data_IF_588234484629
#
_entry.id   IF_588234484629
#
_cell.length_a   1.000
_cell.length_b   1.000
_cell.length_c   1.000
_cell.angle_alpha   90.00
_cell.angle_beta   90.00
_cell.angle_gamma   90.00
#
_symmetry.space_group_name_H-M   'P 1'
#
loop_
_entity.id
_entity.type
_entity.pdbx_description
1 polymer ?
#
# COMPACT_ATOMS: atom_id res chain seq x y z
N UNK A 1 -4.00 34.15 11.72
CA UNK A 1 -4.21 32.24 10.90
C UNK A 1 -5.82 32.25 11.35
N UNK A 2 -6.10 31.85 10.12
CA UNK A 2 -7.95 31.61 9.86
C UNK A 2 -8.00 30.35 10.35
N UNK A 3 -8.04 30.43 11.48
CA UNK A 3 -8.85 28.09 11.94
C UNK A 3 -10.03 28.09 11.37
N UNK A 4 -9.54 27.03 10.29
CA UNK A 4 -10.82 26.46 9.27
C UNK A 4 -12.12 26.22 10.60
N UNK A 5 -13.46 26.75 10.08
CA UNK A 5 -14.92 25.80 10.99
C UNK A 5 -14.38 24.25 10.93
N UNK A 6 -14.87 23.94 12.30
CA UNK A 6 -15.26 22.78 12.20
C UNK A 6 -16.23 21.64 11.65
N UNK A 7 -15.99 20.49 11.16
CA UNK A 7 -16.37 20.09 10.06
C UNK A 7 -17.91 19.55 10.69
N UNK A 8 -19.04 19.96 9.74
CA UNK A 8 -20.62 19.75 10.39
C UNK A 8 -20.64 18.73 9.77
N UNK A 9 -20.84 17.37 10.16
CA UNK A 9 -21.25 16.09 10.16
C UNK A 9 -22.52 15.71 11.05
N UNK A 10 -23.14 16.93 10.61
CA UNK A 10 -25.14 16.42 11.63
C UNK A 10 -25.38 16.10 9.85
N UNK A 11 -26.79 15.00 10.01
CA UNK A 11 -27.18 14.40 9.13
C UNK A 11 -28.45 15.36 8.12
N UNK A 12 -28.35 16.36 8.77
CA UNK A 12 -28.95 17.60 8.14
C UNK A 12 -28.22 18.25 7.04
N UNK A 13 -27.23 18.21 7.77
CA UNK A 13 -25.78 19.05 7.22
C UNK A 13 -25.48 18.08 5.74
N UNK A 14 -25.36 17.03 5.94
CA UNK A 14 -25.11 16.02 4.84
C UNK A 14 -25.49 16.39 4.02
N UNK A 15 -27.35 16.26 3.86
CA UNK A 15 -28.48 15.93 3.00
C UNK A 15 -28.61 17.29 2.54
N UNK A 16 -28.07 18.58 3.51
CA UNK A 16 -28.37 19.53 2.42
C UNK A 16 -27.16 19.54 1.31
N UNK A 17 -26.02 19.79 1.65
CA UNK A 17 -25.19 19.33 0.86
C UNK A 17 -25.01 18.64 -0.44
N UNK A 18 -25.71 17.90 -0.54
CA UNK A 18 -26.52 16.70 -1.53
C UNK A 18 -27.12 17.55 -1.77
N UNK A 19 -28.44 18.07 -1.38
CA UNK A 19 -28.88 18.86 -2.51
C UNK A 19 -28.60 19.92 -3.18
N UNK A 20 -27.88 20.46 -2.46
CA UNK A 20 -26.77 21.88 -3.24
C UNK A 20 -26.18 21.48 -4.22
N UNK A 21 -25.41 20.19 -4.36
CA UNK A 21 -25.04 19.68 -5.56
C UNK A 21 -25.79 18.92 -7.12
N UNK A 22 -27.09 18.77 -6.53
CA UNK A 22 -28.01 18.67 -7.22
C UNK A 22 -28.00 17.22 -7.50
N UNK A 23 -27.58 16.54 -6.94
CA UNK A 23 -27.10 15.01 -6.67
C UNK A 23 -28.13 14.29 -6.29
N UNK A 24 -28.62 12.71 -6.68
CA UNK A 24 -29.14 11.88 -5.76
C UNK A 24 -30.65 12.17 -6.44
N UNK A 25 -31.47 11.83 -5.43
CA UNK A 25 -33.19 11.19 -5.65
C UNK A 25 -33.89 12.54 -5.10
N UNK A 26 -35.26 11.57 -5.06
CA UNK A 26 -36.25 12.46 -3.82
C UNK A 26 -36.11 11.64 -2.33
N UNK A 27 -36.68 12.28 -1.55
CA UNK A 27 -36.75 12.06 0.33
C UNK A 27 -34.90 10.87 0.57
N UNK A 28 -33.86 11.60 0.42
CA UNK A 28 -32.96 11.54 0.62
C UNK A 28 -32.85 11.09 2.09
N UNK A 29 -31.96 10.26 2.49
CA UNK A 29 -31.90 9.77 4.05
C UNK A 29 -30.31 9.03 4.28
N UNK A 30 -30.10 9.11 5.54
CA UNK A 30 -28.99 8.84 5.41
C UNK A 30 -29.23 6.93 5.89
N UNK A 31 -28.14 6.02 5.38
CA UNK A 31 -28.70 4.93 5.24
C UNK A 31 -27.64 3.93 6.17
N UNK A 32 -26.26 4.49 6.28
CA UNK A 32 -25.06 3.99 6.97
C UNK A 32 -24.17 4.94 7.42
N UNK A 33 -23.56 5.32 8.53
CA UNK A 33 -21.97 5.79 8.76
C UNK A 33 -20.96 4.41 8.81
N UNK A 34 -19.59 4.56 7.85
CA UNK A 34 -18.83 4.00 8.11
C UNK A 34 -17.25 4.44 8.42
N UNK A 35 -16.48 4.27 9.26
CA UNK A 35 -15.48 5.04 9.58
C UNK A 35 -13.91 4.29 9.29
N UNK A 36 -13.24 5.05 7.89
CA UNK A 36 -11.95 4.62 7.40
C UNK A 36 -11.24 4.77 8.11
N UNK A 37 -9.96 4.57 7.91
CA UNK A 37 -8.49 5.33 8.48
C UNK A 37 -8.26 6.70 8.34
N UNK A 38 -8.35 7.51 7.07
CA UNK A 38 -8.44 8.40 6.43
C UNK A 38 -9.74 9.76 6.68
N UNK A 39 -10.77 9.05 6.18
CA UNK A 39 -11.86 9.78 6.27
C UNK A 39 -13.05 8.83 6.90
N UNK A 40 -14.74 9.85 6.96
CA UNK A 40 -15.71 8.92 7.23
C UNK A 40 -16.41 8.88 6.06
N UNK A 41 -17.53 8.10 6.17
CA UNK A 41 -18.41 7.32 4.96
C UNK A 41 -19.79 7.66 5.22
N UNK A 42 -20.43 8.58 4.55
CA UNK A 42 -22.02 8.13 4.77
C UNK A 42 -21.97 7.68 3.92
N UNK A 43 -23.35 6.56 3.86
CA UNK A 43 -24.21 5.74 2.74
C UNK A 43 -25.47 6.57 2.65
N UNK A 44 -25.89 7.43 1.70
CA UNK A 44 -27.35 8.06 1.16
C UNK A 44 -28.40 7.25 0.37
N UNK A 45 -29.48 7.09 0.76
CA UNK A 45 -30.33 6.40 0.06
C UNK A 45 -31.54 7.12 -0.16
N UNK A 46 -31.92 7.21 -1.47
CA UNK A 46 -33.04 7.93 -1.87
C UNK A 46 -34.26 6.68 -2.21
N UNK A 47 -35.59 7.49 -2.10
CA UNK A 47 -36.93 6.86 -2.49
C UNK A 47 -37.23 6.20 -4.20
N UNK A 48 -36.54 7.13 -4.91
CA UNK A 48 -36.53 6.97 -6.45
C UNK A 48 -35.47 6.53 -7.24
N UNK A 49 -34.01 6.75 -6.71
CA UNK A 49 -32.39 6.82 -7.42
C UNK A 49 -32.27 5.72 -6.66
N UNK A 50 -30.88 5.35 -7.05
CA UNK A 50 -29.72 4.21 -6.63
C UNK A 50 -28.78 5.20 -5.18
N UNK A 51 -28.46 4.66 -4.32
CA UNK A 51 -27.44 5.08 -3.21
C UNK A 51 -25.80 6.25 -3.85
N UNK A 52 -25.65 6.87 -2.95
CA UNK A 52 -24.51 7.40 -3.09
C UNK A 52 -23.56 7.05 -1.72
N UNK A 53 -22.39 7.59 -2.17
CA UNK A 53 -21.70 7.42 -0.98
C UNK A 53 -20.88 9.22 -0.86
N UNK A 54 -20.89 9.82 0.47
CA UNK A 54 -20.39 10.64 0.74
C UNK A 54 -19.24 10.26 1.85
N UNK A 55 -18.22 10.84 1.03
CA UNK A 55 -16.64 10.89 1.73
C UNK A 55 -16.44 12.29 2.27
N UNK A 56 -15.84 12.63 3.43
CA UNK A 56 -15.35 13.67 4.25
C UNK A 56 -14.05 12.97 4.62
N UNK A 57 -12.91 13.62 3.88
CA UNK A 57 -11.55 13.47 4.63
C UNK A 57 -11.65 13.64 6.89
N UNK A 58 -10.64 12.96 6.87
CA UNK A 58 -10.70 13.27 8.64
C UNK A 58 -9.61 14.76 8.38
N UNK A 59 -10.30 15.07 9.90
CA UNK A 59 -9.49 16.85 9.55
C UNK A 59 -7.76 17.07 9.91
N UNK A 60 -7.67 17.82 9.20
CA UNK A 60 -6.13 18.23 9.02
C UNK A 60 -5.07 19.31 9.07
N UNK A 61 -4.39 19.68 10.03
CA UNK A 61 -4.26 21.54 10.01
C UNK A 61 -3.94 22.30 9.09
N UNK A 62 -3.71 22.07 7.56
CA UNK A 62 -3.57 22.65 6.13
C UNK A 62 -4.81 23.17 5.48
N UNK A 63 -5.45 23.88 5.53
CA UNK A 63 -7.01 23.67 4.75
C UNK A 63 -6.21 23.30 2.94
N UNK A 64 -5.33 24.27 2.49
CA UNK A 64 -5.05 23.94 1.44
C UNK A 64 -4.60 22.82 0.77
N UNK A 65 -3.97 21.76 1.65
CA UNK A 65 -3.84 20.70 1.79
C UNK A 65 -4.99 19.71 1.58
N UNK A 66 -5.57 19.57 2.15
CA UNK A 66 -6.97 19.25 1.93
C UNK A 66 -7.83 19.54 0.49
N UNK A 67 -7.39 20.50 -0.29
CA UNK A 67 -8.25 20.63 -1.24
C UNK A 67 -7.53 20.21 -1.81
N UNK A 68 -6.31 20.22 -2.03
CA UNK A 68 -5.32 19.65 -3.36
C UNK A 68 -5.70 17.83 -3.16
N UNK A 69 -5.69 17.55 -1.56
CA UNK A 69 -5.88 16.16 -1.73
C UNK A 69 -6.96 15.34 -2.20
N UNK A 70 -8.64 16.39 -1.95
CA UNK A 70 -9.62 16.16 -2.48
C UNK A 70 -9.93 16.12 -4.21
N UNK A 71 -9.69 17.48 -4.32
CA UNK A 71 -8.67 17.75 -5.98
C UNK A 71 -8.07 16.52 -6.47
N UNK A 72 -7.19 15.94 -6.00
CA UNK A 72 -6.33 14.79 -6.61
C UNK A 72 -7.15 13.38 -6.42
N UNK A 73 -7.73 13.18 -5.66
CA UNK A 73 -9.04 12.28 -5.71
C UNK A 73 -10.03 12.58 -7.11
N UNK A 74 -10.76 13.34 -6.82
CA UNK A 74 -11.29 13.75 -7.88
C UNK A 74 -10.87 13.80 -9.20
N UNK A 75 -9.73 14.22 -9.74
CA UNK A 75 -9.22 14.30 -10.78
C UNK A 75 -8.73 12.69 -11.39
N UNK A 76 -8.29 11.50 -10.48
CA UNK A 76 -8.03 10.22 -10.45
C UNK A 76 -9.47 9.59 -10.69
N UNK A 77 -10.69 9.89 -10.28
CA UNK A 77 -11.78 9.07 -10.36
C UNK A 77 -11.98 9.53 -11.65
N UNK A 78 -12.24 11.06 -11.77
CA UNK A 78 -12.96 11.10 -13.55
C UNK A 78 -11.65 11.17 -14.13
N UNK A 79 -10.55 10.75 -13.99
CA UNK A 79 -9.44 10.24 -15.57
C UNK A 79 -9.99 8.83 -15.34
N UNK A 80 -10.32 7.68 -14.64
CA UNK A 80 -10.96 6.59 -14.34
C UNK A 80 -12.16 6.70 -15.43
N UNK A 81 -13.21 7.03 -15.03
CA UNK A 81 -14.46 7.56 -16.08
C UNK A 81 -14.12 7.78 -17.30
N UNK A 82 -13.18 8.75 -17.29
CA UNK A 82 -13.12 9.26 -18.76
C UNK A 82 -12.79 7.93 -19.78
N UNK A 83 -11.57 7.51 -19.27
CA UNK A 83 -10.93 6.04 -19.74
C UNK A 83 -11.59 4.71 -19.72
N UNK A 84 -13.23 4.73 -19.57
CA UNK A 84 -14.17 3.96 -19.17
C UNK A 84 -13.49 3.08 -18.15
N UNK A 85 -12.97 3.25 -17.07
CA UNK A 85 -12.58 2.63 -15.89
C UNK A 85 -13.86 2.14 -15.12
N UNK A 86 -14.69 1.18 -15.34
CA UNK A 86 -16.00 1.40 -14.70
C UNK A 86 -15.93 0.39 -13.23
N UNK A 87 -14.57 0.06 -12.65
CA UNK A 87 -14.41 -0.48 -11.68
C UNK A 87 -14.03 0.66 -10.37
N UNK A 88 -14.17 1.82 -10.47
CA UNK A 88 -13.68 2.84 -9.43
C UNK A 88 -15.55 3.24 -9.45
N UNK A 89 -15.46 4.06 -8.56
CA UNK A 89 -16.56 4.52 -8.17
C UNK A 89 -17.08 5.93 -8.78
N UNK A 90 -18.13 5.79 -10.03
CA UNK A 90 -18.07 7.39 -10.72
C UNK A 90 -18.30 8.65 -9.64
N UNK A 91 -17.02 9.95 -9.92
CA UNK A 91 -17.60 11.21 -9.03
C UNK A 91 -18.90 11.81 -9.53
N UNK A 92 -20.04 11.56 -8.68
CA UNK A 92 -21.13 12.00 -8.59
C UNK A 92 -21.30 13.42 -8.61
N UNK A 93 -20.34 14.12 -7.65
CA UNK A 93 -20.00 15.33 -7.32
C UNK A 93 -19.27 15.58 -6.66
N UNK A 94 -18.59 16.90 -6.12
CA UNK A 94 -17.55 17.35 -4.99
C UNK A 94 -17.60 18.74 -4.61
N UNK A 95 -17.30 18.74 -3.58
CA UNK A 95 -16.95 20.26 -3.16
C UNK A 95 -15.78 20.28 -3.45
N UNK A 96 -14.78 21.47 -3.76
CA UNK A 96 -13.11 21.74 -3.32
C UNK A 96 -13.76 23.25 -2.44
N UNK A 97 -14.38 23.38 -1.92
CA UNK A 97 -14.81 24.67 -0.82
C UNK A 97 -14.91 24.28 0.90
N UNK A 98 -14.21 25.07 1.88
CA UNK A 98 -15.35 25.26 3.07
C UNK A 98 -16.30 25.74 3.23
N UNK A 99 -16.78 26.56 2.12
CA UNK A 99 -18.10 27.00 2.42
C UNK A 99 -19.32 26.64 1.09
N UNK A 100 -20.15 25.01 2.26
CA UNK A 100 -20.87 24.05 1.86
C UNK A 100 -21.35 24.07 3.07
N UNK A 101 -22.45 23.24 3.34
CA UNK A 101 -23.48 22.86 4.42
C UNK A 101 -22.23 21.38 5.40
N UNK A 102 -21.80 20.81 4.79
CA UNK A 102 -20.34 19.78 6.05
C UNK A 102 -19.44 21.13 6.35
N UNK A 103 -19.21 22.49 5.82
CA UNK A 103 -17.77 23.22 5.83
C UNK A 103 -16.67 22.41 5.92
N UNK A 104 -16.42 21.80 4.51
CA UNK A 104 -14.98 21.00 4.58
C UNK A 104 -15.48 20.25 3.04
N UNK A 105 -13.81 20.44 2.89
CA UNK A 105 -14.04 19.75 1.22
C UNK A 105 -14.58 18.04 1.36
N UNK A 106 -15.21 17.26 0.49
CA UNK A 106 -15.78 16.24 0.31
C UNK A 106 -15.82 15.50 -1.22
N UNK A 107 -16.08 14.33 -1.81
CA UNK A 107 -16.72 13.83 -2.37
C UNK A 107 -18.11 12.93 -2.34
N UNK A 108 -18.56 13.26 -3.38
CA UNK A 108 -19.93 12.38 -3.65
C UNK A 108 -19.50 11.11 -4.87
N UNK A 109 -19.77 10.09 -4.64
CA UNK A 109 -19.29 9.19 -4.95
C UNK A 109 -21.35 8.43 -5.53
N UNK A 110 -21.45 7.13 -6.40
CA UNK A 110 -21.39 6.28 -6.90
C UNK A 110 -21.68 5.15 -5.70
N UNK A 111 -22.81 5.13 -5.30
CA UNK A 111 -22.91 4.04 -4.44
C UNK A 111 -23.06 2.58 -5.25
N UNK A 112 -21.83 1.83 -4.81
CA UNK A 112 -21.83 0.25 -5.39
C UNK A 112 -22.17 -0.32 -4.45
N UNK A 113 -23.86 -1.10 -4.36
CA UNK A 113 -24.24 -1.97 -3.43
C UNK A 113 -23.33 -3.81 -3.83
N UNK A 114 -22.62 -4.09 -3.00
CA UNK A 114 -22.03 -5.11 -2.84
C UNK A 114 -21.23 -5.35 -1.40
N UNK A 115 -20.84 -6.62 -0.92
CA UNK A 115 -19.64 -6.69 -0.23
C UNK A 115 -18.17 -6.08 -1.06
N UNK A 116 -17.31 -6.24 0.16
CA UNK A 116 -15.93 -5.71 -0.47
C UNK A 116 -15.65 -7.00 -1.69
N UNK A 117 -14.43 -6.23 -2.59
CA UNK A 117 -14.25 -7.10 -3.74
C UNK A 117 -14.19 -8.65 -3.14
N UNK A 118 -14.11 -9.41 -4.08
CA UNK A 118 -13.65 -10.46 -4.31
C UNK A 118 -12.39 -10.69 -5.93
N UNK A 119 -11.39 -10.85 -5.94
CA UNK A 119 -10.63 -11.44 -6.58
C UNK A 119 -10.32 -12.56 -7.91
N UNK A 120 -10.70 -12.84 -8.92
CA UNK A 120 -10.90 -13.61 -9.97
C UNK A 120 -9.73 -13.41 -10.85
N UNK A 121 -9.52 -14.47 -11.83
CA UNK A 121 -8.60 -14.55 -13.11
C UNK A 121 -8.82 -13.33 -14.26
N UNK A 122 -9.63 -12.33 -13.90
CA UNK A 122 -10.22 -11.69 -15.17
C UNK A 122 -10.40 -9.97 -14.82
N UNK A 123 -10.05 -9.64 -13.63
CA UNK A 123 -10.66 -7.54 -13.11
C UNK A 123 -9.89 -7.39 -11.96
N UNK A 124 -9.22 -6.39 -12.35
CA UNK A 124 -9.35 -5.52 -13.74
C UNK A 124 -7.78 -5.50 -14.27
N UNK A 125 -7.32 -5.23 -15.62
CA UNK A 125 -6.78 -5.38 -16.90
C UNK A 125 -6.00 -4.10 -16.98
N UNK A 126 -4.67 -4.07 -17.20
CA UNK A 126 -3.29 -3.68 -17.05
C UNK A 126 -2.84 -2.18 -17.59
N UNK A 127 -3.49 -0.91 -17.98
CA UNK A 127 -2.36 0.15 -18.48
C UNK A 127 -2.42 1.53 -17.94
N UNK A 128 -2.63 1.27 -16.82
CA UNK A 128 -2.35 2.64 -15.88
C UNK A 128 -1.07 2.75 -15.01
N UNK A 129 -0.44 2.28 -14.72
CA UNK A 129 1.36 1.92 -14.05
C UNK A 129 2.44 3.28 -14.98
N UNK A 130 2.67 3.96 -14.05
CA UNK A 130 3.73 5.25 -14.94
C UNK A 130 4.86 4.48 -14.78
N UNK A 131 5.69 5.63 -16.17
CA UNK A 131 6.88 5.14 -16.12
C UNK A 131 7.60 5.42 -15.33
N UNK A 132 8.08 5.09 -13.97
CA UNK A 132 9.21 5.18 -13.26
C UNK A 132 10.15 4.08 -12.91
N UNK A 133 11.64 3.79 -13.46
CA UNK A 133 12.20 2.76 -12.63
C UNK A 133 12.58 2.02 -11.11
N UNK A 134 12.94 1.15 -11.21
CA UNK A 134 12.71 0.68 -9.88
C UNK A 134 13.81 1.46 -9.21
N UNK A 135 14.74 2.31 -9.69
CA UNK A 135 16.20 2.19 -9.13
C UNK A 135 15.36 3.95 -8.36
N UNK A 136 14.42 4.99 -9.86
CA UNK A 136 13.94 6.04 -9.23
C UNK A 136 13.11 5.90 -8.03
N UNK A 137 12.38 4.44 -7.88
CA UNK A 137 11.54 4.50 -6.80
C UNK A 137 12.09 4.60 -5.50
N UNK A 138 13.31 3.67 -5.48
CA UNK A 138 14.00 3.48 -4.29
C UNK A 138 15.47 4.71 -3.42
N UNK A 139 15.76 5.43 -4.63
CA UNK A 139 16.41 6.25 -4.42
C UNK A 139 15.31 7.62 -3.85
N UNK A 140 14.20 7.68 -4.32
CA UNK A 140 12.82 8.65 -3.35
C UNK A 140 13.06 8.42 -2.28
N UNK A 141 12.80 6.90 -1.87
CA UNK A 141 12.52 6.70 -0.42
C UNK A 141 13.74 6.94 0.35
N UNK A 142 15.11 6.62 0.08
CA UNK A 142 16.12 6.98 0.73
C UNK A 142 16.91 8.14 0.93
N UNK A 143 16.06 8.61 0.15
CA UNK A 143 16.53 10.81 -0.05
C UNK A 143 15.65 11.26 1.29
N UNK A 144 14.16 10.41 1.23
CA UNK A 144 13.65 10.96 2.20
C UNK A 144 13.51 10.41 3.77
N UNK A 145 14.35 9.26 3.34
CA UNK A 145 15.00 8.13 4.78
C UNK A 145 16.21 9.41 5.68
N UNK A 146 16.78 9.72 4.70
CA UNK A 146 18.11 10.67 5.24
C UNK A 146 17.65 11.80 5.48
N UNK A 147 16.84 12.51 4.83
CA UNK A 147 16.56 14.04 5.58
C UNK A 147 15.92 13.76 6.90
N UNK A 148 15.22 12.44 6.84
CA UNK A 148 14.92 12.53 8.42
C UNK A 148 15.91 12.08 9.34
N UNK A 149 16.63 11.71 9.00
CA UNK A 149 18.05 11.49 9.91
C UNK A 149 18.59 12.37 10.02
N UNK A 150 18.88 13.12 9.54
CA UNK A 150 19.98 14.40 8.99
C UNK A 150 18.85 15.46 10.50
N UNK A 151 17.48 15.34 10.34
CA UNK A 151 16.48 16.19 11.30
C UNK A 151 16.48 14.92 12.42
N UNK A 152 16.69 14.43 12.66
CA UNK A 152 16.82 13.84 14.12
C UNK A 152 15.54 13.21 14.46
N UNK A 153 14.53 12.91 13.39
CA UNK A 153 13.28 12.27 13.38
C UNK A 153 13.51 10.84 13.54
N UNK A 154 14.35 9.71 13.39
CA UNK A 154 14.94 8.57 14.05
C UNK A 154 16.16 8.45 14.15
N UNK A 155 16.25 8.82 15.48
CA UNK A 155 16.74 8.29 16.79
C UNK A 155 17.42 7.05 16.30
N UNK A 156 18.90 7.10 17.06
CA UNK A 156 19.84 5.62 16.37
C UNK A 156 20.03 5.05 15.49
N UNK A 157 20.22 6.60 14.17
CA UNK A 157 20.18 6.29 12.73
C UNK A 157 21.57 7.06 12.51
N UNK A 158 22.30 7.05 11.31
CA UNK A 158 23.36 8.00 10.68
C UNK A 158 23.23 8.18 9.67
N UNK A 159 24.10 9.38 9.07
CA UNK A 159 23.71 9.72 8.23
C UNK A 159 24.98 8.52 6.93
N UNK A 160 26.17 8.12 7.56
CA UNK A 160 26.76 6.78 7.04
C UNK A 160 25.42 5.34 6.91
N UNK A 161 24.63 5.63 7.92
CA UNK A 161 23.62 4.35 7.58
C UNK A 161 22.94 4.49 6.78
N UNK A 162 22.61 5.74 5.98
CA UNK A 162 21.68 5.76 4.96
C UNK A 162 22.57 6.19 3.77
N UNK A 163 24.24 6.01 3.89
CA UNK A 163 24.99 5.81 2.63
C UNK A 163 25.14 4.24 2.84
N UNK A 164 25.69 3.43 3.39
CA UNK A 164 25.40 2.18 3.26
C UNK A 164 23.97 1.30 2.95
N UNK A 165 22.94 2.07 3.48
CA UNK A 165 21.31 1.51 2.84
C UNK A 165 21.17 1.74 1.39
N UNK A 166 21.90 3.18 0.85
CA UNK A 166 21.94 3.01 -0.89
C UNK A 166 23.34 2.35 -1.59
N UNK A 167 24.13 1.93 -0.88
CA UNK A 167 25.18 1.32 -1.44
C UNK A 167 24.48 -0.07 -1.72
N UNK A 168 23.80 -0.64 -0.16
CA UNK A 168 23.19 -2.09 -0.62
C UNK A 168 22.26 -2.20 -1.41
N UNK A 169 21.40 -1.16 -1.11
CA UNK A 169 20.35 -1.39 -2.29
C UNK A 169 20.68 -1.86 -3.51
N UNK A 170 21.49 -0.50 -4.38
CA UNK A 170 21.84 -0.70 -5.50
C UNK A 170 22.43 -2.19 -5.71
N UNK A 171 23.24 -2.76 -5.12
CA UNK A 171 23.88 -3.96 -5.05
C UNK A 171 22.92 -5.32 -5.67
N UNK A 172 21.79 -4.95 -4.42
CA UNK A 172 20.95 -5.77 -4.46
C UNK A 172 19.87 -5.76 -5.58
N UNK A 173 19.63 -4.42 -6.25
CA UNK A 173 18.85 -4.66 -7.63
C UNK A 173 19.36 -4.49 -8.53
N UNK A 174 21.05 -4.02 -8.64
CA UNK A 174 22.20 -4.70 -9.52
C UNK A 174 21.38 -4.56 -11.10
N UNK A 175 20.97 -5.62 -11.78
CA UNK A 175 20.27 -5.29 -13.26
C UNK A 175 18.56 -4.49 -13.26
N UNK A 176 18.46 -4.76 -12.26
CA UNK A 176 16.59 -4.80 -12.22
C UNK A 176 16.56 -3.01 -11.90
N UNK A 177 17.77 -1.94 -12.06
CA UNK A 177 17.57 -0.89 -11.47
C UNK A 177 16.83 0.05 -12.55
N UNK A 178 16.94 -0.42 -13.66
CA UNK A 178 16.32 -0.19 -14.87
C UNK A 178 15.03 -0.58 -15.18
N UNK A 179 14.46 -1.77 -14.50
CA UNK A 179 12.90 -1.82 -15.01
C UNK A 179 12.12 -0.91 -14.25
N UNK A 180 11.39 -1.02 -15.62
CA UNK A 180 10.35 -0.17 -14.73
C UNK A 180 8.86 -0.81 -15.12
N UNK A 181 8.85 -2.70 -14.50
CA UNK A 181 7.50 -2.90 -14.16
C UNK A 181 7.19 -2.42 -12.70
N UNK A 182 5.66 -2.54 -12.20
CA UNK A 182 5.33 -2.40 -11.22
C UNK A 182 3.98 -3.45 -10.67
N UNK A 183 4.36 -4.04 -9.81
CA UNK A 183 3.31 -4.58 -9.06
C UNK A 183 2.51 -3.89 -8.12
N UNK A 184 1.50 -4.38 -7.94
CA UNK A 184 0.40 -3.93 -6.56
C UNK A 184 1.09 -4.74 -5.34
N UNK A 185 1.50 -3.84 -4.85
CA UNK A 185 1.98 -4.46 -3.32
C UNK A 185 0.78 -4.13 -1.98
N UNK A 186 0.96 -5.59 -1.58
CA UNK A 186 -0.69 -5.06 -0.28
C UNK A 186 0.47 -4.04 0.28
N UNK A 187 1.03 -4.22 1.16
CA UNK A 187 2.33 -3.33 1.97
C UNK A 187 1.92 -3.56 3.62
N UNK A 188 0.96 -4.73 3.66
CA UNK A 188 0.57 -5.14 5.29
C UNK A 188 0.37 -6.96 5.35
N UNK A 189 0.79 -7.63 4.23
CA UNK A 189 0.49 -8.74 4.20
C UNK A 189 1.34 -9.52 5.95
N UNK A 190 0.38 -9.92 6.39
CA UNK A 190 0.46 -10.96 7.67
C UNK A 190 -0.85 -11.44 7.62
N UNK A 191 -0.52 -12.92 8.77
CA UNK A 191 -1.40 -14.28 8.85
C UNK A 191 -3.37 -13.36 9.53
N UNK A 192 -3.24 -12.13 10.39
CA UNK A 192 -4.32 -11.54 10.02
C UNK A 192 -5.10 -10.88 9.04
N UNK A 193 -4.27 -10.56 8.41
CA UNK A 193 -5.23 -10.37 7.03
C UNK A 193 -5.39 -11.36 5.86
N UNK A 194 -5.38 -12.53 6.22
CA UNK A 194 -5.11 -14.04 5.44
C UNK A 194 -6.79 -14.58 5.91
N UNK A 195 -7.30 -14.49 5.36
CA UNK A 195 -8.40 -15.09 5.81
C UNK A 195 -8.81 -16.82 5.13
N UNK A 196 -8.94 -18.16 5.67
CA UNK A 196 -8.79 -19.34 5.27
C UNK A 196 -9.98 -19.65 5.64
N UNK A 197 -10.18 -21.10 4.98
CA UNK A 197 -11.48 -22.08 5.52
C UNK A 197 -10.67 -23.17 6.74
N UNK A 198 -11.47 -24.15 7.13
CA UNK A 198 -11.58 -25.54 8.09
C UNK A 198 -10.17 -26.38 7.16
N UNK A 199 -10.16 -25.89 6.06
CA UNK A 199 -8.81 -27.06 5.65
C UNK A 199 -7.74 -25.68 5.33
N UNK A 200 -7.54 -24.76 5.99
CA UNK A 200 -6.63 -23.80 5.41
C UNK A 200 -6.40 -23.53 4.09
N UNK A 201 -7.57 -23.46 3.43
CA UNK A 201 -7.22 -22.81 1.78
C UNK A 201 -7.83 -21.44 1.67
N UNK A 202 -6.77 -19.99 1.32
CA UNK A 202 -7.45 -19.13 1.30
C UNK A 202 -8.39 -18.93 0.41
N UNK A 203 -9.58 -17.90 1.36
CA UNK A 203 -10.50 -17.25 1.15
C UNK A 203 -10.32 -16.03 1.04
N UNK A 204 -9.48 -15.42 1.57
CA UNK A 204 -9.73 -13.52 1.68
C UNK A 204 -8.07 -12.96 1.56
N UNK A 205 -7.73 -12.24 0.86
CA UNK A 205 -6.25 -11.27 1.28
C UNK A 205 -7.70 -9.66 1.90
N UNK A 206 -7.34 -9.11 3.38
CA UNK A 206 -8.15 -7.61 3.59
C UNK A 206 -6.85 -6.63 4.10
N UNK A 207 -7.66 -5.88 3.94
CA UNK A 207 -6.50 -4.80 4.63
C UNK A 207 -5.93 -3.79 3.84
N UNK A 208 -6.09 -3.36 2.63
CA UNK A 208 -5.47 -2.85 1.16
C UNK A 208 -5.30 -1.66 1.65
N UNK A 209 -5.43 -1.06 2.65
CA UNK A 209 -5.35 0.66 2.67
C UNK A 209 -3.93 1.01 2.77
N UNK A 210 -2.84 0.14 3.03
CA UNK A 210 -1.31 0.49 2.48
C UNK A 210 -1.20 0.02 1.30
N UNK A 211 -1.79 -0.84 0.35
CA UNK A 211 -1.50 -1.18 -0.93
C UNK A 211 -1.33 -0.04 -2.14
N UNK A 212 -0.13 -0.31 -2.77
CA UNK A 212 0.67 0.91 -3.80
C UNK A 212 1.27 0.57 -4.64
N UNK A 213 1.38 0.94 -5.71
CA UNK A 213 2.54 -0.11 -7.12
C UNK A 213 4.03 0.46 -6.47
N UNK A 214 4.49 -0.36 -6.27
CA UNK A 214 6.16 -0.79 -6.68
C UNK A 214 6.87 -1.46 -7.15
N UNK A 215 7.84 -1.61 -7.52
CA UNK A 215 8.77 -2.16 -8.77
C UNK A 215 8.65 -3.80 -8.18
N UNK A 216 8.82 -4.25 -9.61
CA UNK A 216 8.38 -6.15 -9.35
C UNK A 216 9.62 -6.45 -7.77
N UNK A 217 11.10 -6.24 -8.07
CA UNK A 217 11.85 -6.34 -7.02
C UNK A 217 11.46 -5.90 -5.49
N UNK A 218 10.59 -5.01 -5.10
CA UNK A 218 9.94 -5.06 -4.09
C UNK A 218 8.68 -6.39 -3.73
N UNK A 219 7.55 -6.22 -4.72
CA UNK A 219 6.59 -6.37 -4.68
C UNK A 219 6.88 -8.11 -4.60
N UNK A 220 7.85 -9.14 -5.14
CA UNK A 220 8.53 -10.56 -4.62
C UNK A 220 9.18 -10.44 -3.33
N UNK A 221 9.38 -9.56 -2.43
CA UNK A 221 10.13 -9.88 -1.55
C UNK A 221 9.60 -11.17 -0.68
N UNK A 222 10.21 -11.58 0.23
CA UNK A 222 9.36 -12.49 1.15
C UNK A 222 8.43 -11.89 2.65
N UNK A 223 7.13 -12.60 2.00
CA UNK A 223 5.99 -12.05 3.11
C UNK A 223 6.56 -12.29 4.73
N UNK A 224 6.26 -11.06 5.26
CA UNK A 224 6.80 -10.88 6.78
C UNK A 224 6.58 -12.08 7.83
N UNK A 225 5.67 -12.84 7.34
CA UNK A 225 5.28 -14.15 8.14
C UNK A 225 6.44 -15.30 8.13
N UNK A 226 7.39 -14.85 7.04
CA UNK A 226 8.11 -16.06 6.57
C UNK A 226 9.64 -15.37 6.97
N UNK A 227 9.39 -14.07 8.34
CA UNK A 227 10.39 -13.53 8.50
C UNK A 227 10.98 -14.00 10.09
N UNK A 228 12.65 -14.07 10.27
CA UNK A 228 12.64 -14.41 11.73
C UNK A 228 12.23 -13.60 13.38
N UNK A 229 12.21 -12.53 12.59
CA UNK A 229 11.46 -11.40 13.77
C UNK A 229 10.58 -10.47 13.16
N UNK A 230 10.20 -10.01 13.78
CA UNK A 230 9.62 -8.65 13.52
C UNK A 230 10.41 -7.53 13.78
N UNK A 231 11.00 -7.58 15.02
CA UNK A 231 11.49 -6.39 15.64
C UNK A 231 13.24 -6.55 15.40
N UNK A 232 13.73 -7.58 15.06
CA UNK A 232 15.10 -7.30 14.88
C UNK A 232 15.91 -8.68 13.67
N UNK A 233 14.95 -8.41 12.46
CA UNK A 233 14.94 -9.15 11.55
C UNK A 233 16.64 -9.68 11.17
N UNK A 234 17.25 -8.84 10.95
CA UNK A 234 18.89 -8.91 10.26
C UNK A 234 19.49 -9.58 11.68
N UNK A 235 19.20 -9.55 12.95
CA UNK A 235 20.35 -10.40 14.02
C UNK A 235 19.97 -11.26 14.67
N UNK A 236 18.48 -11.95 14.08
CA UNK A 236 17.79 -13.56 15.10
C UNK A 236 17.29 -14.19 13.44
N UNK A 237 18.74 -15.32 13.51
CA UNK A 237 18.75 -16.15 12.11
C UNK A 237 17.40 -17.07 12.20
N UNK A 238 16.66 -17.17 11.02
CA UNK A 238 15.30 -18.16 10.55
C UNK A 238 16.18 -19.90 11.11
N UNK A 239 15.28 -20.17 11.85
CA UNK A 239 15.00 -21.61 12.04
C UNK A 239 15.17 -22.52 11.15
N UNK A 240 15.44 -23.69 11.28
CA UNK A 240 15.24 -24.91 10.32
C UNK A 240 14.49 -25.08 9.57
N UNK A 241 13.11 -24.93 10.53
CA UNK A 241 11.59 -25.16 9.58
C UNK A 241 11.51 -23.73 9.15
N UNK A 242 11.47 -22.89 9.25
CA UNK A 242 11.32 -21.28 8.55
C UNK A 242 12.37 -21.30 7.45
N UNK A 243 13.46 -22.02 7.36
CA UNK A 243 14.21 -22.07 6.72
C UNK A 243 13.67 -22.96 5.19
N UNK A 244 12.83 -24.25 5.59
CA UNK A 244 12.28 -24.96 4.52
C UNK A 244 10.93 -24.28 4.24
N UNK A 245 10.48 -23.63 5.16
CA UNK A 245 8.85 -22.94 4.21
C UNK A 245 9.24 -21.85 3.33
N UNK A 246 10.35 -21.18 3.66
CA UNK A 246 11.27 -20.22 2.82
C UNK A 246 11.54 -20.75 1.51
N UNK A 247 12.09 -22.01 1.65
CA UNK A 247 12.46 -23.02 0.49
C UNK A 247 11.33 -22.74 -0.16
N UNK A 248 10.22 -23.89 0.17
CA UNK A 248 9.12 -24.11 -0.45
C UNK A 248 8.47 -23.23 -1.24
N UNK A 249 8.02 -21.96 0.02
CA UNK A 249 7.87 -20.62 -0.91
C UNK A 249 8.25 -20.13 -2.01
N UNK A 250 10.17 -20.13 -2.36
CA UNK A 250 10.36 -20.02 -3.62
C UNK A 250 10.07 -21.28 -4.49
N UNK A 251 10.16 -22.57 -3.96
CA UNK A 251 10.09 -23.22 -4.87
C UNK A 251 8.83 -23.50 -5.82
N UNK A 252 7.85 -23.13 -5.09
CA UNK A 252 6.54 -22.59 -5.68
C UNK A 252 6.17 -21.74 -6.75
N UNK A 253 7.14 -20.59 -6.95
CA UNK A 253 7.15 -19.81 -7.96
C UNK A 253 7.66 -20.79 -9.46
N UNK A 254 8.86 -21.93 -8.84
CA UNK A 254 10.20 -22.70 -10.31
C UNK A 254 8.80 -23.55 -10.92
N UNK A 255 7.68 -23.85 -10.25
CA UNK A 255 6.45 -24.55 -10.72
C UNK A 255 5.67 -23.84 -11.46
N UNK A 256 5.78 -22.31 -11.45
CA UNK A 256 4.32 -22.11 -12.25
C UNK A 256 4.82 -21.22 -13.39
N UNK A 257 4.48 -21.29 -14.51
CA UNK A 257 4.19 -21.15 -16.42
C UNK A 257 4.17 -19.75 -16.26
N UNK A 258 4.44 -18.95 -15.65
CA UNK A 258 3.34 -17.26 -15.40
C UNK A 258 4.73 -16.38 -16.30
N UNK A 259 4.51 -15.47 -17.06
CA UNK A 259 5.23 -14.56 -16.99
C UNK A 259 5.64 -13.54 -16.14
N UNK A 260 5.51 -13.74 -15.45
CA UNK A 260 6.11 -12.91 -13.76
C UNK A 260 6.92 -13.59 -13.31
N UNK A 261 6.78 -15.25 -13.61
CA UNK A 261 7.47 -16.43 -12.57
C UNK A 261 8.83 -15.81 -13.20
N UNK A 262 9.33 -15.78 -14.27
CA UNK A 262 10.74 -15.64 -14.65
C UNK A 262 12.07 -14.51 -14.02
N UNK A 263 11.25 -13.21 -13.96
CA UNK A 263 11.87 -11.97 -13.23
C UNK A 263 11.91 -12.63 -11.81
N UNK A 264 10.76 -13.12 -10.76
CA UNK A 264 10.64 -13.70 -9.57
C UNK A 264 11.44 -14.38 -9.22
N UNK A 265 12.08 -15.74 -10.48
CA UNK A 265 13.09 -16.47 -9.89
C UNK A 265 14.79 -16.49 -9.77
N UNK A 266 14.80 -14.89 -10.94
CA UNK A 266 16.13 -14.49 -10.59
C UNK A 266 16.19 -13.52 -9.39
N UNK A 267 15.32 -12.99 -8.94
CA UNK A 267 15.50 -11.89 -7.87
C UNK A 267 15.55 -12.93 -6.57
N UNK A 268 14.64 -14.20 -6.59
CA UNK A 268 14.59 -15.04 -5.61
C UNK A 268 16.23 -16.21 -5.88
N UNK A 269 17.83 -15.93 -5.43
CA UNK A 269 18.70 -16.66 -5.24
C UNK A 269 18.31 -16.79 -3.71
N UNK A 270 17.87 -18.54 -3.70
CA UNK A 270 17.30 -18.79 -1.93
C UNK A 270 18.90 -18.64 -1.14
N UNK A 271 20.13 -18.32 -1.75
CA UNK A 271 21.26 -17.96 -0.83
C UNK A 271 21.24 -16.32 -0.08
N UNK A 272 20.52 -15.59 -1.14
CA UNK A 272 20.88 -14.51 -0.89
C UNK A 272 19.15 -13.46 -0.32
N UNK A 273 17.74 -14.44 -0.86
CA UNK A 273 16.58 -13.85 -0.98
C UNK A 273 16.74 -13.49 0.37
N UNK A 274 16.93 -13.76 1.69
CA UNK A 274 16.24 -13.43 3.48
C UNK A 274 17.19 -12.07 2.91
N UNK A 275 18.40 -11.48 2.64
CA UNK A 275 19.00 -10.62 2.68
C UNK A 275 18.54 -9.35 1.74
N UNK A 276 18.07 -9.90 0.54
CA UNK A 276 17.56 -9.28 -0.55
C UNK A 276 16.17 -8.48 0.15
N UNK A 277 15.61 -9.26 0.67
CA UNK A 277 14.51 -8.71 1.04
C UNK A 277 14.72 -7.69 2.26
N UNK A 278 15.54 -7.68 3.37
CA UNK A 278 15.67 -7.06 4.31
C UNK A 278 16.43 -5.47 4.07
N UNK A 279 16.87 -5.92 2.42
CA UNK A 279 17.54 -4.78 1.80
C UNK A 279 16.47 -3.78 1.40
N UNK A 280 15.80 -4.22 0.72
CA UNK A 280 14.82 -3.66 -0.15
C UNK A 280 13.74 -3.12 1.13
N UNK A 281 13.46 -3.82 1.68
CA UNK A 281 12.38 -3.48 2.59
C UNK A 281 12.45 -2.57 3.79
N UNK A 282 13.97 -2.51 3.87
CA UNK A 282 15.06 -1.30 4.75
C UNK A 282 14.75 0.22 4.13
N UNK A 283 14.17 0.39 3.34
CA UNK A 283 13.61 1.52 2.24
C UNK A 283 12.43 2.09 2.52
N UNK A 284 11.26 1.21 3.46
CA UNK A 284 9.92 1.30 4.05
C UNK A 284 9.88 1.48 5.12
N UNK A 285 10.52 0.46 5.89
CA UNK A 285 10.16 0.24 7.68
C UNK A 285 12.22 0.83 8.18
N UNK A 286 11.33 1.78 9.22
CA UNK A 286 12.68 2.27 9.62
C UNK A 286 13.11 1.28 10.45
N UNK A 287 12.05 0.25 11.17
CA UNK A 287 12.88 -1.07 12.07
C UNK A 287 13.29 -1.96 10.97
N UNK A 288 13.50 -2.01 10.03
CA UNK A 288 14.23 -2.81 9.43
C UNK A 288 15.94 -2.07 8.80
N UNK A 289 15.18 -0.74 9.08
CA UNK A 289 16.55 0.00 8.40
C UNK A 289 17.64 -0.48 9.93
N UNK A 290 16.83 -0.18 10.89
CA UNK A 290 17.95 -0.35 12.06
C UNK A 290 18.39 -1.11 12.37
N UNK A 291 17.43 -2.26 12.16
CA UNK A 291 18.03 -3.86 12.68
C UNK A 291 19.39 -4.24 11.28
N UNK A 292 18.76 -3.67 9.75
CA UNK A 292 20.26 -4.00 9.04
C UNK A 292 21.37 -2.93 9.28
N UNK A 293 21.52 -1.64 10.08
CA UNK A 293 22.38 -0.84 10.18
C UNK A 293 23.28 -1.41 11.49
N UNK A 294 22.69 -1.98 12.69
CA UNK A 294 23.03 -2.48 13.48
C UNK A 294 23.69 -3.74 13.41
N UNK A 295 23.63 -4.75 12.48
CA UNK A 295 24.04 -5.83 11.74
C UNK A 295 25.10 -5.42 10.76
N UNK A 296 25.12 -4.43 10.61
CA UNK A 296 26.65 -3.93 9.48
C UNK A 296 26.78 -4.26 8.07
N UNK A 297 25.06 -4.20 7.42
CA UNK A 297 24.56 -4.60 5.97
C UNK A 297 25.08 -6.15 6.14
N UNK A 298 25.26 -6.80 6.65
CA UNK A 298 25.33 -7.98 6.76
C UNK A 298 24.65 -9.31 7.06
N UNK A 299 24.28 -10.34 6.88
CA UNK A 299 23.31 -11.47 7.98
C UNK A 299 24.54 -12.36 8.52
N UNK A 300 24.73 -12.15 9.62
CA UNK A 300 25.67 -13.31 10.63
C UNK A 300 25.67 -14.53 10.37
N UNK A 301 24.33 -15.15 9.64
CA UNK A 301 23.88 -16.17 9.76
C UNK A 301 23.63 -16.69 8.17
N UNK A 302 24.00 -15.83 6.96
CA UNK A 302 24.47 -16.20 5.66
C UNK A 302 25.48 -16.78 5.01
N UNK A 303 26.52 -16.72 5.96
CA UNK A 303 27.52 -17.84 5.93
C UNK A 303 27.11 -19.43 6.45
N UNK A 304 26.18 -19.54 6.96
CA UNK A 304 25.88 -21.07 7.62
C UNK A 304 24.33 -21.53 6.52
N UNK A 305 24.09 -20.90 5.82
CA UNK A 305 23.27 -21.24 4.68
C UNK A 305 24.14 -21.74 3.18
N UNK A 306 25.27 -21.25 3.33
CA UNK A 306 26.21 -22.02 2.25
C UNK A 306 26.11 -23.63 1.98
N UNK A 307 26.42 -24.06 3.53
CA UNK A 307 26.88 -25.15 3.77
C UNK A 307 25.70 -26.23 3.77
N UNK A 308 24.76 -25.95 3.63
CA UNK A 308 23.00 -27.03 3.77
C UNK A 308 22.69 -27.55 2.44
N UNK A 309 23.81 -27.09 1.94
CA UNK A 309 23.63 -27.55 -0.25
C UNK A 309 24.14 -28.96 -0.02
N UNK A 310 24.90 -29.00 0.53
CA UNK A 310 25.90 -30.53 0.68
C UNK A 310 25.91 -31.84 1.39
N UNK A 311 24.48 -31.81 1.70
CA UNK A 311 24.04 -32.72 2.44
C UNK A 311 22.45 -33.43 2.35
N UNK A 312 22.30 -34.19 1.29
CA UNK A 312 20.90 -34.95 0.92
C UNK A 312 20.31 -34.17 -0.61
#
# INVERSE_FOLDING_TARGET
>A
MASHPAQNLEPTSILAAIAELGVGGNGAFIDGEFHGGECRIFKISFKDQASIAVRVPHHTNTGDDIIAIVEVEVRILQMLESKGFHWSPRCCGFSLTFDNPINYPFIVLTWIEGSPLAWDDNFPPQPLRGSTSAATFFQRRMKNRSTQVRQGRIPGLSEEDCINQQASVCQVLGHDQHDTAFAVDHGDIKPNNIIVDEDYNIKCVIDWGLATFVPISQAVCLPHFLWSSDTDPARVAPSQSLLQDIRAYITCFSSQSLPMALPMLHLHNTKDVYFRTLCLESTSSKQVHTSMARAGWKLPYCEFLKDADDYE
#
